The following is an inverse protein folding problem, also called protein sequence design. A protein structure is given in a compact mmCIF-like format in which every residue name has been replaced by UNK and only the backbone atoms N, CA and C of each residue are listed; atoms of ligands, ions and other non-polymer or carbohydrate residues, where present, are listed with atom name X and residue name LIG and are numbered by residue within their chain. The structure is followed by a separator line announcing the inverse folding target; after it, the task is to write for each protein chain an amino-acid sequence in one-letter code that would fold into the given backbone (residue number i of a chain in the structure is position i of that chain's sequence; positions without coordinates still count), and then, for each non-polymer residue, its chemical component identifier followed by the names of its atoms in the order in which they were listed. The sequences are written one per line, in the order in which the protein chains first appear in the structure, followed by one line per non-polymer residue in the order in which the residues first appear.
data_IF_514502094903
#
_entry.id   IF_514502094903
#
_cell.length_a   1.000
_cell.length_b   1.000
_cell.length_c   1.000
_cell.angle_alpha   90.00
_cell.angle_beta   90.00
_cell.angle_gamma   90.00
#
_symmetry.space_group_name_H-M   'P 1'
#
loop_
_entity.id
_entity.type
_entity.pdbx_description
1 polymer ?
#
# COMPACT_ATOMS: atom_id res chain seq x y z
N UNK A 1 -3.24 -8.77 11.21
CA UNK A 1 -2.24 -8.19 10.30
C UNK A 1 -1.11 -8.50 9.92
N UNK A 2 -0.71 -8.65 8.93
CA UNK A 2 1.06 -9.02 8.88
C UNK A 2 1.40 -8.28 9.58
N UNK A 3 2.54 -8.43 10.55
CA UNK A 3 3.28 -7.55 11.37
C UNK A 3 4.70 -7.47 10.43
N UNK A 4 5.63 -6.09 10.64
CA UNK A 4 6.83 -5.83 9.88
C UNK A 4 7.61 -6.87 10.28
N UNK A 5 8.34 -7.76 9.18
CA UNK A 5 8.92 -8.69 8.99
C UNK A 5 10.76 -8.40 9.51
N UNK A 6 11.47 -8.25 10.92
CA UNK A 6 12.19 -7.89 10.96
C UNK A 6 13.44 -8.54 10.29
N UNK A 7 13.53 -10.06 10.33
CA UNK A 7 14.20 -10.86 9.61
C UNK A 7 14.57 -10.59 7.88
N UNK A 8 13.46 -9.73 7.77
CA UNK A 8 14.17 -9.54 5.84
C UNK A 8 14.75 -7.97 6.17
N UNK A 9 15.02 -7.68 7.29
CA UNK A 9 15.76 -6.13 7.54
C UNK A 9 16.95 -6.01 7.34
N UNK A 10 17.96 -5.47 7.15
CA UNK A 10 19.07 -5.11 6.97
C UNK A 10 19.88 -5.20 8.07
N UNK A 11 19.31 -5.29 9.30
CA UNK A 11 20.43 -5.42 10.36
C UNK A 11 20.04 -6.96 10.97
N UNK A 12 19.13 -7.91 10.93
CA UNK A 12 19.08 -8.82 11.12
C UNK A 12 19.69 -9.99 9.68
N UNK A 13 19.74 -9.62 8.85
CA UNK A 13 20.21 -10.30 7.84
C UNK A 13 22.02 -9.95 7.59
N UNK A 14 22.14 -8.77 7.90
CA UNK A 14 23.56 -8.62 8.18
C UNK A 14 24.44 -9.89 9.37
N UNK A 15 23.40 -9.81 10.98
CA UNK A 15 23.58 -10.15 11.89
C UNK A 15 24.15 -11.95 11.53
N UNK A 16 23.10 -12.22 10.71
CA UNK A 16 23.38 -13.99 10.35
C UNK A 16 24.80 -14.13 9.45
N UNK A 17 25.08 -13.06 8.84
CA UNK A 17 26.09 -13.29 7.72
C UNK A 17 27.44 -13.34 8.92
N UNK A 18 27.05 -12.84 9.87
CA UNK A 18 28.59 -12.79 10.88
C UNK A 18 28.73 -14.40 11.11
N UNK A 19 27.72 -15.07 11.34
CA UNK A 19 28.30 -16.75 12.04
C UNK A 19 28.42 -17.13 10.37
N UNK A 20 28.33 -17.32 9.28
CA UNK A 20 28.84 -17.62 8.09
C UNK A 20 30.27 -18.17 8.23
N UNK A 21 30.43 -19.87 7.50
CA UNK A 21 31.71 -20.38 7.34
C UNK A 21 32.80 -19.29 6.47
N UNK A 22 34.04 -19.25 7.39
CA UNK A 22 35.29 -18.89 6.51
C UNK A 22 36.22 -19.88 6.62
N UNK A 23 36.85 -19.92 5.21
CA UNK A 23 38.34 -20.93 5.81
C UNK A 23 39.20 -20.16 6.64
N UNK A 24 39.98 -20.72 7.21
CA UNK A 24 40.99 -20.14 8.56
C UNK A 24 41.92 -20.21 8.04
N UNK A 25 42.25 -20.84 6.81
CA UNK A 25 43.56 -20.67 5.65
C UNK A 25 43.69 -19.38 5.22
N UNK A 26 42.54 -18.19 5.45
CA UNK A 26 42.44 -17.05 4.69
C UNK A 26 43.32 -16.15 5.34
N UNK A 27 43.38 -16.45 7.29
CA UNK A 27 44.46 -15.86 8.28
C UNK A 27 45.98 -15.90 7.90
N UNK A 28 45.92 -16.60 6.76
CA UNK A 28 47.83 -17.32 6.50
C UNK A 28 48.45 -16.09 5.16
N UNK A 29 47.33 -15.12 4.44
CA UNK A 29 47.44 -14.35 3.98
C UNK A 29 47.96 -12.89 4.61
N UNK A 30 47.39 -13.06 6.17
CA UNK A 30 47.53 -11.51 7.35
C UNK A 30 49.29 -11.96 7.25
N UNK A 31 49.95 -10.72 6.97
CA UNK A 31 50.74 -9.73 7.73
C UNK A 31 51.43 -10.42 9.17
N UNK A 32 50.10 -10.19 9.79
CA UNK A 32 50.03 -10.73 10.99
C UNK A 32 50.06 -12.08 12.26
N UNK A 33 49.64 -13.12 10.59
CA UNK A 33 49.76 -13.76 10.98
C UNK A 33 50.63 -15.27 11.97
N UNK A 34 51.80 -15.08 11.71
CA UNK A 34 52.63 -15.46 11.70
C UNK A 34 52.47 -15.16 13.63
N UNK A 35 52.34 -13.70 14.09
CA UNK A 35 52.26 -13.57 15.73
C UNK A 35 51.02 -14.10 16.30
N UNK A 36 50.30 -14.57 15.41
CA UNK A 36 48.53 -15.16 15.59
C UNK A 36 49.24 -17.11 16.16
N UNK A 37 49.64 -17.32 15.11
CA UNK A 37 49.84 -18.90 14.80
C UNK A 37 50.88 -19.57 15.74
N UNK A 38 51.37 -18.58 17.14
CA UNK A 38 52.51 -18.68 18.02
C UNK A 38 51.60 -18.98 19.09
N UNK A 39 50.12 -18.92 18.90
CA UNK A 39 49.21 -18.86 20.15
C UNK A 39 48.52 -20.13 20.62
N UNK A 40 48.80 -20.42 21.81
CA UNK A 40 48.08 -21.69 22.01
C UNK A 40 46.36 -22.57 21.96
N UNK A 41 45.79 -21.75 21.80
CA UNK A 41 44.16 -22.03 21.35
C UNK A 41 43.94 -22.18 19.98
N UNK A 42 44.36 -23.03 19.33
CA UNK A 42 44.48 -23.00 17.74
C UNK A 42 43.14 -22.79 17.33
N UNK A 43 42.41 -23.86 16.97
CA UNK A 43 41.90 -24.48 15.89
C UNK A 43 39.82 -23.56 16.35
N UNK A 44 39.79 -22.96 17.02
CA UNK A 44 38.27 -22.64 17.17
C UNK A 44 38.23 -20.92 17.62
N UNK A 45 39.78 -19.88 17.77
CA UNK A 45 39.75 -18.85 17.52
C UNK A 45 40.30 -18.90 16.48
N UNK A 46 40.62 -19.51 15.77
CA UNK A 46 41.53 -19.26 14.02
C UNK A 46 40.20 -18.99 13.29
N UNK A 47 39.09 -20.29 13.70
CA UNK A 47 37.59 -20.01 13.20
C UNK A 47 37.20 -18.84 13.07
N UNK A 48 36.65 -17.91 14.41
CA UNK A 48 36.37 -16.93 14.69
C UNK A 48 36.90 -15.61 14.26
N UNK A 49 38.63 -15.76 13.99
CA UNK A 49 39.27 -14.50 13.65
C UNK A 49 39.00 -14.74 11.87
N UNK A 50 38.70 -15.67 11.49
CA UNK A 50 38.89 -15.98 9.91
C UNK A 50 37.10 -15.54 9.82
N UNK A 51 36.55 -15.66 10.11
CA UNK A 51 35.13 -15.47 10.19
C UNK A 51 34.87 -13.59 10.21
N UNK A 52 35.48 -13.34 11.46
CA UNK A 52 35.73 -11.82 11.59
C UNK A 52 36.71 -10.97 10.51
N UNK A 53 37.87 -11.31 9.66
CA UNK A 53 38.57 -11.27 8.46
C UNK A 53 37.26 -10.86 7.68
N UNK A 54 36.62 -12.13 7.80
CA UNK A 54 35.92 -11.65 6.35
C UNK A 54 34.45 -10.47 6.37
N UNK A 55 34.00 -10.79 7.52
CA UNK A 55 33.11 -9.62 8.23
C UNK A 55 33.43 -7.93 7.72
N UNK A 56 35.06 -7.83 8.26
CA UNK A 56 35.47 -6.13 7.80
C UNK A 56 35.87 -6.24 6.90
N UNK A 57 35.90 -7.32 5.73
CA UNK A 57 35.92 -7.56 4.06
C UNK A 57 34.65 -7.13 3.26
N UNK A 58 33.49 -7.61 4.44
CA UNK A 58 32.38 -7.56 4.02
C UNK A 58 31.85 -5.88 4.17
N UNK A 59 32.16 -5.10 4.88
CA UNK A 59 31.99 -4.03 5.64
C UNK A 59 32.73 -2.92 4.50
N UNK A 60 33.91 -3.41 4.13
CA UNK A 60 34.27 -2.42 3.90
C UNK A 60 33.51 -2.25 1.83
N UNK A 61 33.44 -3.64 1.09
CA UNK A 61 32.56 -3.87 0.08
C UNK A 61 31.40 -3.44 0.15
N UNK A 62 31.00 -4.03 0.89
CA UNK A 62 29.02 -4.13 0.18
C UNK A 62 28.55 -2.84 1.32
N UNK A 63 29.29 -2.80 2.79
CA UNK A 63 28.26 -1.75 3.60
C UNK A 63 29.00 -0.65 3.97
N UNK A 64 30.10 -0.40 2.83
CA UNK A 64 30.42 0.83 3.56
C UNK A 64 29.92 2.05 3.96
N UNK A 65 28.62 2.24 3.69
CA UNK A 65 27.97 3.31 3.93
C UNK A 65 27.38 3.29 5.13
N UNK A 66 26.82 2.27 5.87
CA UNK A 66 26.80 1.99 6.96
C UNK A 66 27.84 1.51 7.85
N UNK A 67 29.37 1.63 7.48
CA UNK A 67 30.38 0.88 7.88
C UNK A 67 30.46 0.67 9.84
N UNK A 68 30.07 2.88 10.48
CA UNK A 68 29.86 2.85 11.67
C UNK A 68 28.93 1.64 12.32
N UNK A 69 27.35 1.52 12.19
CA UNK A 69 27.23 0.81 12.70
C UNK A 69 27.21 -0.94 12.62
N UNK A 70 28.03 -0.80 11.64
CA UNK A 70 28.18 -2.53 11.10
C UNK A 70 29.50 -2.74 11.82
N UNK A 71 30.59 -1.91 11.98
CA UNK A 71 31.84 -2.54 13.10
C UNK A 71 31.22 -2.60 14.90
N UNK A 72 29.91 -1.58 14.73
CA UNK A 72 29.41 -1.67 16.37
C UNK A 72 28.47 -3.47 16.31
N UNK A 73 27.84 -3.91 15.67
CA UNK A 73 27.28 -4.98 15.23
C UNK A 73 28.32 -6.26 15.51
N UNK A 74 29.61 -5.92 14.51
CA UNK A 74 31.07 -7.10 14.23
C UNK A 74 31.76 -7.13 15.68
N UNK A 75 31.42 -6.10 16.40
CA UNK A 75 32.30 -5.70 17.85
C UNK A 75 31.68 -6.79 19.28
N UNK A 76 30.11 -6.24 18.88
CA UNK A 76 29.15 -7.42 20.06
C UNK A 76 29.28 -8.64 19.50
N UNK A 77 29.63 -9.38 18.31
CA UNK A 77 28.87 -10.33 17.75
C UNK A 77 30.61 -10.99 18.67
N UNK A 78 32.08 -10.48 18.32
CA UNK A 78 33.31 -10.91 18.50
C UNK A 78 32.81 -11.00 20.12
N UNK A 79 32.44 -9.93 20.93
CA UNK A 79 32.31 -9.98 22.41
C UNK A 79 31.70 -11.48 22.82
N UNK A 80 30.85 -11.22 22.07
CA UNK A 80 29.72 -12.81 22.43
C UNK A 80 30.05 -13.87 22.84
N UNK A 81 30.97 -13.74 21.06
CA UNK A 81 31.71 -15.72 20.89
C UNK A 81 32.70 -15.77 21.98
N UNK A 82 32.99 -14.55 22.20
CA UNK A 82 34.51 -14.92 23.29
C UNK A 82 34.10 -14.24 24.27
N UNK A 83 32.65 -14.35 25.28
CA UNK A 83 31.99 -14.09 26.41
C UNK A 83 32.78 -15.38 27.28
N UNK A 84 32.47 -16.78 26.97
CA UNK A 84 32.31 -17.83 27.31
C UNK A 84 33.77 -17.85 27.61
N UNK A 85 35.04 -17.76 27.66
CA UNK A 85 36.07 -18.07 27.98
C UNK A 85 37.09 -17.87 28.97
N UNK A 86 37.66 -17.61 29.86
CA UNK A 86 37.96 -16.69 31.25
C UNK A 86 39.03 -16.00 30.72
N UNK A 87 39.15 -14.73 31.72
CA UNK A 87 39.78 -13.45 31.29
C UNK A 87 41.01 -13.49 30.94
N UNK A 88 41.75 -14.33 30.82
CA UNK A 88 43.02 -14.30 29.95
C UNK A 88 43.11 -14.43 29.32
N UNK A 89 42.53 -15.74 28.40
CA UNK A 89 41.80 -15.83 27.18
C UNK A 89 41.20 -15.16 26.30
N UNK A 90 40.09 -14.16 26.51
CA UNK A 90 39.24 -13.06 26.62
C UNK A 90 40.23 -12.02 25.76
N UNK A 91 40.93 -11.77 26.66
CA UNK A 91 42.01 -10.62 26.29
C UNK A 91 43.12 -10.71 25.63
N UNK A 92 43.64 -12.27 25.50
CA UNK A 92 44.66 -12.74 24.61
C UNK A 92 43.52 -12.56 23.45
N UNK A 93 42.40 -13.07 22.68
CA UNK A 93 41.68 -13.23 21.68
C UNK A 93 41.04 -11.93 21.28
N UNK A 94 41.35 -10.48 22.42
CA UNK A 94 40.77 -9.25 22.14
C UNK A 94 41.78 -8.91 21.40
N UNK A 95 43.15 -9.18 22.25
CA UNK A 95 44.77 -9.09 21.18
C UNK A 95 44.69 -8.77 19.45
N UNK A 96 44.23 -10.18 19.71
CA UNK A 96 44.46 -11.08 18.18
C UNK A 96 43.10 -10.59 17.32
N UNK A 97 41.81 -10.06 18.02
CA UNK A 97 40.72 -9.51 16.91
C UNK A 97 41.36 -8.14 16.45
N UNK A 98 42.24 -7.68 17.60
CA UNK A 98 42.35 -5.88 17.10
C UNK A 98 43.81 -5.97 16.09
N UNK A 99 44.36 -7.15 16.36
CA UNK A 99 45.25 -6.99 14.93
C UNK A 99 44.53 -7.53 13.29
N UNK A 100 43.84 -8.36 13.51
CA UNK A 100 42.99 -8.61 12.57
C UNK A 100 42.67 -7.52 11.33
N UNK A 101 41.42 -6.87 12.94
CA UNK A 101 40.69 -5.36 12.02
C UNK A 101 41.74 -4.51 11.94
N UNK A 102 43.47 -4.17 12.36
CA UNK A 102 43.82 -3.50 11.82
C UNK A 102 44.85 -3.48 10.62
N UNK A 103 44.39 -4.78 9.47
CA UNK A 103 44.97 -5.55 8.08
C UNK A 103 43.59 -5.02 7.52
N UNK A 104 42.85 -4.53 7.65
CA UNK A 104 41.86 -4.11 6.95
C UNK A 104 41.47 -2.63 6.88
N UNK A 105 42.19 -1.87 5.67
CA UNK A 105 42.48 -0.35 5.64
C UNK A 105 41.46 -0.44 4.63
N UNK A 106 41.09 1.42 4.56
CA UNK A 106 40.12 1.69 3.36
C UNK A 106 41.36 2.38 2.39
N UNK A 107 40.30 2.39 1.01
CA UNK A 107 41.35 2.56 0.10
C UNK A 107 41.75 4.01 -0.29
N UNK A 108 41.50 5.10 0.71
CA UNK A 108 41.80 6.51 1.15
C UNK A 108 42.61 6.90 1.94
N UNK A 109 44.18 6.66 1.44
CA UNK A 109 45.14 7.35 2.61
C UNK A 109 45.42 6.82 4.01
N UNK A 110 46.53 7.00 4.46
CA UNK A 110 47.21 6.16 5.36
C UNK A 110 46.60 6.24 6.52
N UNK A 111 46.54 5.08 7.13
CA UNK A 111 46.10 5.16 8.80
C UNK A 111 44.39 4.89 8.77
N UNK A 112 43.49 5.25 7.75
CA UNK A 112 41.97 4.48 7.97
C UNK A 112 41.61 2.88 8.07
N UNK A 113 41.89 2.55 9.34
CA UNK A 113 41.00 1.21 9.26
C UNK A 113 39.79 1.40 9.22
N UNK A 114 39.18 -0.08 8.93
CA UNK A 114 37.75 0.15 8.74
C UNK A 114 36.83 -0.42 9.84
N UNK A 115 37.15 -0.89 11.16
CA UNK A 115 36.61 -1.62 12.08
C UNK A 115 37.93 -1.33 12.82
N UNK A 116 37.38 -0.51 13.94
CA UNK A 116 38.88 -0.63 15.41
C UNK A 116 38.00 -1.67 16.48
N UNK A 117 38.81 -2.25 16.66
CA UNK A 117 38.45 -3.11 18.34
C UNK A 117 37.58 -2.40 18.99
N UNK A 118 36.42 -2.79 19.48
CA UNK A 118 35.83 -1.93 20.42
C UNK A 118 35.17 -3.04 21.12
N UNK A 119 35.27 -2.98 23.04
CA UNK A 119 35.32 -3.85 23.80
C UNK A 119 33.71 -3.45 24.55
N UNK A 120 33.41 -1.96 24.32
CA UNK A 120 32.21 -1.46 24.55
C UNK A 120 31.34 -0.63 23.64
N UNK A 121 30.94 -1.42 22.21
CA UNK A 121 30.12 -1.01 21.51
C UNK A 121 29.00 0.04 21.87
N UNK A 122 28.57 -0.34 22.95
CA UNK A 122 27.46 0.64 23.45
C UNK A 122 28.26 1.35 24.74
N UNK A 123 26.99 2.49 25.13
CA UNK A 123 27.62 3.51 26.42
C UNK A 123 27.18 2.60 27.58
N UNK A 124 26.23 1.72 27.54
CA UNK A 124 25.43 0.73 29.04
C UNK A 124 26.01 -0.71 29.02
N UNK A 125 26.12 -0.91 30.05
CA UNK A 125 26.17 -2.13 30.12
C UNK A 125 25.11 -3.45 29.89
N UNK A 126 23.85 -2.61 29.56
CA UNK A 126 22.41 -3.61 29.00
C UNK A 126 23.08 -3.52 27.03
N UNK A 127 24.04 -3.93 26.90
CA UNK A 127 24.37 -4.09 25.65
C UNK A 127 23.17 -4.91 24.83
N UNK A 128 22.61 -5.81 25.36
CA UNK A 128 21.92 -6.28 24.01
C UNK A 128 20.26 -5.77 24.40
N UNK A 129 19.84 -4.64 24.77
CA UNK A 129 18.62 -3.85 24.96
C UNK A 129 19.50 -2.48 24.00
N UNK A 130 20.50 -2.38 24.26
CA UNK A 130 21.21 -0.77 23.04
C UNK A 130 21.24 -1.68 21.84
N UNK A 131 21.90 -3.02 21.58
CA UNK A 131 21.88 -3.19 20.31
C UNK A 131 20.53 -3.19 19.60
N UNK A 132 19.24 -4.32 20.35
CA UNK A 132 17.94 -3.58 20.05
C UNK A 132 17.49 -2.83 19.12
N UNK A 133 18.08 -1.69 20.11
CA UNK A 133 17.53 -0.12 19.70
C UNK A 133 18.18 0.35 18.87
N UNK A 134 19.93 0.12 18.33
CA UNK A 134 20.41 0.32 17.21
C UNK A 134 19.65 -0.61 15.86
N UNK A 135 19.50 -1.41 16.72
CA UNK A 135 18.43 -2.19 15.13
C UNK A 135 17.35 -1.91 14.77
N UNK A 136 16.58 -1.21 15.69
CA UNK A 136 15.32 -0.78 15.40
C UNK A 136 15.22 0.70 15.11
N UNK A 137 16.29 1.46 15.10
CA UNK A 137 16.77 2.54 14.77
C UNK A 137 17.01 2.73 12.87
N UNK A 138 17.88 1.30 13.13
CA UNK A 138 18.19 1.54 11.50
C UNK A 138 16.72 0.80 10.60
N UNK A 139 16.17 0.07 11.78
CA UNK A 139 15.03 -0.23 10.71
C UNK A 139 13.82 1.06 10.21
N UNK A 140 13.59 1.72 11.51
CA UNK A 140 12.81 2.90 11.52
C UNK A 140 13.15 3.71 10.31
N UNK A 141 14.59 4.41 10.29
CA UNK A 141 15.10 4.84 9.50
C UNK A 141 15.44 4.68 7.69
N UNK A 142 15.29 3.17 7.40
CA UNK A 142 15.32 3.01 6.18
C UNK A 142 14.07 2.47 5.52
N UNK A 143 12.93 2.12 6.74
CA UNK A 143 11.02 2.35 5.89
C UNK A 143 10.86 3.66 5.62
N UNK A 144 11.20 4.68 6.57
CA UNK A 144 11.40 6.06 6.57
C UNK A 144 11.40 6.53 4.98
N UNK A 145 12.89 5.70 4.61
CA UNK A 145 13.39 6.53 3.42
C UNK A 145 12.48 5.67 2.21
N UNK A 146 11.95 4.43 2.41
CA UNK A 146 11.15 3.92 1.96
C UNK A 146 9.69 4.60 1.58
N UNK A 147 9.15 5.18 0.63
CA UNK A 147 8.07 5.71 0.51
C UNK A 147 6.94 4.64 0.96
N UNK A 148 5.87 4.70 2.31
CA UNK A 148 4.99 4.00 2.88
C UNK A 148 3.98 3.69 1.57
N UNK A 149 3.53 2.75 0.71
CA UNK A 149 2.64 2.86 -0.86
C UNK A 149 1.70 3.50 -0.20
N UNK A 150 0.55 2.85 0.92
CA UNK A 150 -0.68 3.02 1.37
C UNK A 150 -1.02 3.49 2.82
N UNK A 151 -2.45 3.37 3.05
CA UNK A 151 -2.29 3.75 4.26
C UNK A 151 -2.69 2.35 5.35
N UNK A 152 -2.68 1.08 4.39
CA UNK A 152 -2.55 0.10 5.22
C UNK A 152 -0.87 -0.20 5.32
N UNK A 153 -0.04 0.14 5.07
CA UNK A 153 1.37 -0.23 4.95
C UNK A 153 1.84 0.77 5.92
N UNK A 154 1.48 1.79 6.20
CA UNK A 154 1.36 2.94 7.30
C UNK A 154 0.79 2.47 8.62
N UNK A 155 -0.20 2.20 8.76
CA UNK A 155 -0.92 1.67 9.84
C UNK A 155 -0.19 0.69 10.61
N UNK A 156 0.73 -0.14 9.56
CA UNK A 156 1.41 -1.60 10.05
C UNK A 156 2.56 -1.15 10.51
N UNK A 157 3.20 -0.07 9.94
CA UNK A 157 4.45 0.57 10.80
C UNK A 157 4.07 0.98 11.75
N UNK A 158 2.93 1.96 11.88
CA UNK A 158 2.80 2.59 13.54
C UNK A 158 2.52 1.68 14.87
N UNK A 159 1.91 0.08 14.24
CA UNK A 159 1.55 -0.42 15.11
C UNK A 159 3.37 -1.02 15.41
N UNK A 160 4.14 -1.43 14.63
CA UNK A 160 5.33 -1.67 14.83
C UNK A 160 6.33 -0.43 15.76
N UNK A 161 6.19 0.39 15.54
CA UNK A 161 6.45 1.69 16.31
C UNK A 161 5.87 1.96 17.66
N UNK A 162 4.43 1.51 17.70
CA UNK A 162 4.36 1.74 19.16
C UNK A 162 4.36 0.41 20.09
N UNK A 163 4.41 -1.16 19.44
CA UNK A 163 4.57 -2.37 20.04
C UNK A 163 6.52 -2.48 20.40
N UNK A 164 7.28 -1.66 19.66
CA UNK A 164 8.32 -1.39 20.05
C UNK A 164 8.57 -0.13 21.30
N UNK A 165 7.61 1.00 21.32
CA UNK A 165 7.85 1.66 21.93
C UNK A 165 7.05 1.21 23.41
N UNK A 166 6.52 0.18 23.25
CA UNK A 166 5.98 0.08 24.61
C UNK A 166 6.99 -1.15 25.44
N UNK A 167 7.83 -1.69 24.37
CA UNK A 167 8.68 -3.21 24.85
C UNK A 167 10.01 -1.97 25.62
N UNK A 168 10.52 -1.02 25.03
CA UNK A 168 11.87 -0.36 25.06
C UNK A 168 11.13 0.81 26.90
N UNK A 169 9.82 1.04 26.53
CA UNK A 169 9.79 1.20 27.63
C UNK A 169 9.36 0.77 29.18
N UNK A 170 8.92 -0.31 28.94
CA UNK A 170 8.91 -1.52 29.78
C UNK A 170 10.29 -2.06 30.36
N UNK A 171 11.34 -2.32 29.58
CA UNK A 171 12.49 -2.26 29.91
C UNK A 171 13.35 -1.40 30.96
N UNK A 172 13.42 -0.10 30.36
CA UNK A 172 13.65 0.78 30.81
C UNK A 172 13.29 1.28 32.28
N UNK A 173 12.30 1.16 32.29
CA UNK A 173 11.46 1.52 33.50
C UNK A 173 11.72 0.66 34.22
N UNK A 174 12.18 -0.88 34.14
CA UNK A 174 12.45 -1.74 35.07
C UNK A 174 13.94 -1.54 35.24
N UNK A 175 14.86 -1.62 34.52
CA UNK A 175 16.24 -1.06 34.96
C UNK A 175 16.13 0.20 35.45
N UNK A 176 15.68 1.01 35.20
CA UNK A 176 15.88 2.71 36.02
C UNK A 176 15.36 2.48 36.74
N UNK A 177 14.62 1.38 37.60
CA UNK A 177 13.27 1.59 39.09
C UNK A 177 14.53 2.30 40.31
N UNK A 178 15.27 2.42 40.39
CA UNK A 178 16.60 2.53 41.88
C UNK A 178 17.66 3.88 41.29
N UNK A 179 18.29 3.80 40.18
CA UNK A 179 19.00 4.96 39.92
C UNK A 179 19.24 4.98 38.51
N UNK A 180 19.05 5.76 38.00
CA UNK A 180 19.43 5.65 36.08
C UNK A 180 19.68 7.22 34.89
N UNK A 181 20.82 7.14 34.57
CA UNK A 181 20.78 8.58 33.40
C UNK A 181 20.43 7.46 31.93
N UNK A 182 18.91 7.99 32.02
CA UNK A 182 18.38 7.46 30.65
C UNK A 182 19.16 8.23 29.98
N UNK A 183 19.81 9.43 29.85
CA UNK A 183 20.66 9.93 28.71
C UNK A 183 22.04 9.27 28.46
N UNK A 184 22.53 7.88 28.84
CA UNK A 184 23.19 7.18 28.63
C UNK A 184 22.80 6.10 27.64
N UNK A 185 21.15 6.14 27.71
CA UNK A 185 20.92 5.35 26.22
C UNK A 185 20.67 5.77 25.31
N UNK A 186 21.48 5.88 24.16
CA UNK A 186 21.62 6.95 23.36
C UNK A 186 22.45 6.19 22.01
N UNK A 187 22.59 6.01 21.45
CA UNK A 187 23.11 6.02 20.09
C UNK A 187 23.12 7.05 19.47
N UNK A 188 22.37 8.06 19.10
CA UNK A 188 22.60 9.35 18.18
C UNK A 188 21.15 10.08 18.77
N UNK A 189 21.48 11.61 18.12
CA UNK A 189 20.00 12.45 18.70
C UNK A 189 18.70 11.75 18.71
N UNK A 190 18.48 11.20 17.71
CA UNK A 190 17.20 10.32 17.61
C UNK A 190 16.87 9.07 17.45
N UNK A 191 17.86 8.55 17.75
CA UNK A 191 18.00 6.72 19.03
C UNK A 191 18.21 7.03 20.14
N UNK A 192 17.24 7.47 20.89
CA UNK A 192 17.57 7.63 22.05
C UNK A 192 16.56 6.99 23.28
N UNK A 193 16.49 6.38 24.13
CA UNK A 193 15.46 6.16 25.30
C UNK A 193 15.43 6.81 26.07
N UNK A 194 15.85 8.31 26.08
CA UNK A 194 15.84 9.41 26.73
C UNK A 194 14.63 10.58 26.37
N UNK A 195 14.50 10.14 25.40
CA UNK A 195 13.07 10.96 24.52
C UNK A 195 12.48 10.11 23.52
N UNK A 196 11.44 9.15 23.70
CA UNK A 196 11.14 8.19 23.60
C UNK A 196 9.97 8.30 22.40
N UNK A 197 9.42 10.01 22.16
CA UNK A 197 8.43 10.61 21.26
C UNK A 197 9.62 10.83 19.71
N UNK A 198 10.72 11.07 20.34
CA UNK A 198 12.02 11.03 18.79
C UNK A 198 12.27 9.62 18.38
N UNK A 199 12.10 8.99 19.15
CA UNK A 199 12.76 7.29 18.74
C UNK A 199 11.47 6.66 18.25
N UNK A 200 10.53 6.83 18.93
CA UNK A 200 9.47 5.93 18.51
C UNK A 200 8.48 6.77 18.15
N UNK A 201 8.26 7.93 17.02
CA UNK A 201 7.13 8.55 16.16
C UNK A 201 6.01 8.06 15.58
N UNK A 202 4.99 8.49 15.61
CA UNK A 202 4.07 7.94 14.83
C UNK A 202 3.77 8.91 13.87
N UNK A 203 3.59 8.22 12.60
CA UNK A 203 2.80 9.02 11.13
C UNK A 203 1.62 8.90 11.60
N UNK A 204 1.16 9.94 11.44
CA UNK A 204 0.12 10.65 10.72
C UNK A 204 -0.86 9.74 9.30
N UNK A 205 -1.22 8.68 9.26
CA UNK A 205 -1.17 8.23 7.97
C UNK A 205 -2.62 8.81 7.21
N UNK A 206 -3.41 9.20 7.88
CA UNK A 206 -4.56 9.86 7.57
C UNK A 206 -4.03 11.08 7.07
N UNK A 207 -3.44 11.90 7.46
CA UNK A 207 -2.64 13.34 6.93
C UNK A 207 -1.98 12.78 5.65
N UNK A 208 -1.53 12.01 5.74
CA UNK A 208 -0.71 11.69 4.20
C UNK A 208 -1.32 11.03 3.18
N UNK A 209 -2.76 10.26 3.43
CA UNK A 209 -3.36 9.16 2.10
C UNK A 209 -4.70 9.76 2.21
N UNK A 210 -5.23 10.66 2.96
CA UNK A 210 -6.69 10.98 2.87
C UNK A 210 -6.15 12.37 1.79
N UNK A 211 -5.32 13.13 2.11
CA UNK A 211 -4.88 14.46 1.22
C UNK A 211 -4.87 13.80 -0.06
N UNK A 212 -4.27 12.67 -0.60
CA UNK A 212 -4.33 11.83 -1.67
C UNK A 212 -5.12 11.55 -2.93
N UNK A 213 -5.84 10.96 -1.38
CA UNK A 213 -7.70 10.38 -2.42
C UNK A 213 -8.44 11.91 -2.96
N UNK A 214 -7.98 13.31 -2.34
CA UNK A 214 -8.65 14.27 -2.90
C UNK A 214 -7.21 14.79 -3.74
N UNK A 215 -6.29 14.59 -3.56
CA UNK A 215 -5.54 15.03 -5.00
C UNK A 215 -6.01 13.66 -6.51
N UNK A 216 -5.98 12.73 -6.36
CA UNK A 216 -7.10 11.79 -7.58
C UNK A 216 -7.40 12.94 -8.08
N UNK A 217 -7.26 13.40 -9.26
CA UNK A 217 -8.02 14.77 -10.15
C UNK A 217 -9.55 13.26 -10.15
N UNK A 218 -10.29 13.78 -9.91
CA UNK A 218 -11.92 13.47 -10.48
C UNK A 218 -11.73 13.07 -11.52
N UNK A 219 -12.80 11.99 -11.92
CA UNK A 219 -12.46 11.50 -13.34
C UNK A 219 -12.64 12.77 -14.34
N UNK A 220 -11.78 13.75 -14.93
CA UNK A 220 -12.39 14.44 -15.71
C UNK A 220 -13.45 14.18 -16.65
N UNK A 221 -14.67 14.81 -16.29
CA UNK A 221 -15.52 14.90 -17.16
C UNK A 221 -15.21 16.15 -17.85
N UNK A 222 -15.18 15.64 -19.25
CA UNK A 222 -14.18 16.27 -20.01
C UNK A 222 -15.35 17.18 -20.52
N UNK A 223 -15.88 18.66 -20.29
CA UNK A 223 -16.92 18.97 -20.63
C UNK A 223 -16.37 18.88 -22.06
N UNK A 224 -17.46 18.17 -22.36
CA UNK A 224 -17.31 18.16 -24.54
C UNK A 224 -17.26 19.25 -25.41
N UNK A 225 -16.20 20.04 -25.82
CA UNK A 225 -16.96 21.12 -26.24
C UNK A 225 -18.09 21.06 -27.18
N UNK A 226 -18.81 22.28 -27.04
CA UNK A 226 -20.34 22.49 -27.85
C UNK A 226 -19.89 21.62 -29.35
N UNK A 227 -19.07 22.05 -29.65
CA UNK A 227 -19.03 21.68 -30.98
C UNK A 227 -18.90 19.88 -30.96
N UNK A 228 -18.79 19.30 -30.28
CA UNK A 228 -18.50 17.60 -29.96
C UNK A 228 -20.15 17.38 -29.80
N UNK A 229 -20.85 18.22 -28.74
CA UNK A 229 -22.09 17.81 -28.71
C UNK A 229 -23.31 18.23 -29.79
N UNK A 230 -22.59 19.13 -30.35
CA UNK A 230 -23.41 19.50 -32.10
C UNK A 230 -23.23 18.29 -32.78
N UNK A 231 -21.75 17.83 -32.70
CA UNK A 231 -21.72 16.65 -34.10
C UNK A 231 -22.16 15.58 -33.35
N UNK A 232 -22.44 14.75 -32.62
CA UNK A 232 -22.71 14.04 -31.45
C UNK A 232 -24.50 14.18 -32.08
N UNK A 233 -25.29 14.95 -32.00
CA UNK A 233 -26.86 15.17 -31.89
C UNK A 233 -26.75 15.12 -33.66
N UNK A 234 -26.04 16.37 -34.48
CA UNK A 234 -26.45 15.78 -35.79
C UNK A 234 -26.16 14.41 -36.26
N UNK A 235 -25.30 13.54 -35.79
CA UNK A 235 -25.18 12.18 -36.58
C UNK A 235 -25.89 11.22 -36.12
N UNK A 236 -26.78 11.51 -34.56
CA UNK A 236 -28.20 10.80 -34.65
C UNK A 236 -28.70 11.09 -34.82
N UNK A 237 -28.90 12.10 -35.36
CA UNK A 237 -30.32 12.79 -36.39
C UNK A 237 -30.10 12.01 -38.03
N UNK A 238 -29.32 12.07 -38.54
CA UNK A 238 -28.99 11.62 -39.84
C UNK A 238 -29.31 9.85 -39.67
N UNK A 239 -28.67 9.51 -38.47
CA UNK A 239 -28.80 7.67 -38.06
C UNK A 239 -30.15 7.40 -37.61
N UNK A 240 -30.64 8.12 -37.18
CA UNK A 240 -32.20 7.83 -37.25
C UNK A 240 -33.17 8.02 -38.07
N UNK A 241 -32.82 9.12 -38.88
CA UNK A 241 -33.07 9.70 -40.34
C UNK A 241 -33.20 8.52 -41.06
N UNK A 242 -31.78 7.52 -41.08
CA UNK A 242 -31.90 6.12 -42.10
C UNK A 242 -32.10 5.45 -41.63
N UNK A 243 -32.80 4.79 -40.67
CA UNK A 243 -33.08 3.98 -39.52
C UNK A 243 -35.04 4.23 -39.88
N UNK A 244 -35.29 5.62 -40.61
CA UNK A 244 -36.87 5.81 -40.79
C UNK A 244 -36.69 5.12 -42.06
N UNK A 245 -36.22 5.45 -42.80
CA UNK A 245 -36.02 5.31 -44.07
C UNK A 245 -35.97 3.43 -44.51
N UNK A 246 -35.23 3.14 -43.15
CA UNK A 246 -34.88 1.49 -43.67
C UNK A 246 -36.12 0.86 -43.62
N UNK A 247 -36.52 1.27 -42.06
CA UNK A 247 -37.94 0.90 -41.39
C UNK A 247 -39.09 1.25 -42.78
N UNK A 248 -39.29 2.15 -43.08
CA UNK A 248 -40.15 2.44 -44.78
C UNK A 248 -39.88 1.45 -46.11
N UNK A 249 -38.73 1.04 -45.95
CA UNK A 249 -38.51 0.34 -47.00
C UNK A 249 -38.59 -0.92 -46.70
N UNK A 250 -38.10 -1.79 -45.68
CA UNK A 250 -37.57 -2.96 -45.28
C UNK A 250 -38.41 -3.55 -44.14
N UNK A 251 -39.36 -3.17 -43.69
CA UNK A 251 -40.41 -3.01 -42.85
C UNK A 251 -42.13 -2.97 -43.55
N UNK A 252 -42.91 -3.98 -43.35
CA UNK A 252 -44.47 -3.35 -43.74
C UNK A 252 -45.31 -2.26 -42.64
N UNK A 253 -44.24 -1.60 -41.90
CA UNK A 253 -44.91 -0.24 -41.81
C UNK A 253 -45.64 0.62 -42.33
N UNK A 254 -45.84 0.61 -43.49
CA UNK A 254 -46.28 1.76 -44.13
C UNK A 254 -47.37 1.05 -44.75
N UNK A 255 -47.81 -0.44 -44.61
CA UNK A 255 -49.18 -1.09 -44.49
C UNK A 255 -49.98 -1.13 -43.48
N UNK A 256 -49.30 -0.80 -42.15
CA UNK A 256 -49.65 -0.58 -40.89
C UNK A 256 -50.57 1.12 -40.46
N UNK A 257 -49.50 2.02 -41.25
CA UNK A 257 -50.08 3.27 -40.57
C UNK A 257 -51.09 3.72 -41.68
N UNK A 258 -50.90 3.20 -43.25
CA UNK A 258 -52.72 3.11 -44.39
C UNK A 258 -53.64 2.34 -43.56
N UNK A 259 -53.54 1.35 -43.09
CA UNK A 259 -54.67 0.65 -41.72
C UNK A 259 -55.40 1.44 -40.73
N UNK A 260 -54.17 2.14 -40.18
CA UNK A 260 -54.51 2.94 -39.23
C UNK A 260 -54.82 4.68 -39.35
N UNK A 261 -54.56 5.22 -40.75
CA UNK A 261 -55.13 5.97 -41.25
C UNK A 261 -56.88 5.76 -41.79
N UNK A 262 -56.34 4.82 -42.26
CA UNK A 262 -58.16 3.79 -42.84
C UNK A 262 -59.18 4.17 -41.10
N UNK A 263 -58.80 3.45 -40.24
CA UNK A 263 -59.46 3.09 -39.00
C UNK A 263 -60.02 5.01 -38.47
N UNK A 264 -58.78 5.45 -38.71
CA UNK A 264 -59.36 7.37 -38.14
C UNK A 264 -60.78 7.85 -39.11
N UNK A 265 -59.96 7.87 -40.24
CA UNK A 265 -61.30 7.76 -41.28
C UNK A 265 -62.39 7.09 -41.00
N UNK A 266 -62.87 6.09 -40.68
CA UNK A 266 -63.94 5.24 -40.65
C UNK A 266 -64.53 5.63 -39.40
N UNK A 267 -63.87 5.76 -38.13
CA UNK A 267 -64.33 6.47 -36.90
C UNK A 267 -64.72 7.86 -36.74
N UNK A 268 -64.42 8.50 -37.71
CA UNK A 268 -64.78 10.09 -38.11
C UNK A 268 -66.42 9.84 -38.80
N UNK A 269 -66.15 8.95 -39.91
CA UNK A 269 -67.34 8.94 -40.65
C UNK A 269 -68.40 8.31 -40.24
N UNK A 270 -68.03 7.44 -38.98
CA UNK A 270 -69.21 6.66 -38.01
C UNK A 270 -69.67 7.91 -36.77
N UNK A 271 -69.02 8.47 -36.73
CA UNK A 271 -69.57 9.78 -35.87
C UNK A 271 -70.37 10.97 -36.59
N UNK A 272 -69.78 11.65 -37.49
CA UNK A 272 -70.34 12.06 -38.30
C UNK A 272 -71.85 11.82 -38.71
N UNK A 273 -72.10 10.23 -39.11
CA UNK A 273 -73.10 9.68 -39.51
C UNK A 273 -74.55 9.59 -37.98
N UNK A 274 -73.88 9.22 -36.88
CA UNK A 274 -74.31 9.78 -35.93
C UNK A 274 -74.83 11.06 -35.57
N UNK A 275 -74.20 12.13 -35.57
CA UNK A 275 -74.73 13.52 -35.55
C UNK A 275 -76.26 13.27 -36.65
N UNK A 276 -75.42 13.10 -37.75
CA UNK A 276 -76.95 13.41 -38.92
C UNK A 276 -77.79 12.88 -38.42
N UNK A 277 -78.33 11.83 -38.10
CA UNK A 277 -79.69 11.46 -37.82
C UNK A 277 -80.52 11.75 -36.41
N UNK A 278 -79.40 12.83 -36.01
CA UNK A 278 -79.69 13.41 -34.82
C UNK A 278 -81.01 14.86 -35.24
N UNK A 279 -79.61 15.22 -36.59
CA UNK A 279 -80.15 16.62 -37.10
C UNK A 279 -81.39 16.51 -37.74
N UNK A 280 -81.42 15.44 -38.45
CA UNK A 280 -82.85 15.36 -39.61
C UNK A 280 -84.21 15.26 -38.90
N UNK A 281 -84.32 15.37 -37.67
CA UNK A 281 -85.56 14.88 -37.10
C UNK A 281 -86.27 16.19 -36.31
N UNK A 282 -86.11 17.48 -36.44
CA UNK A 282 -86.55 18.43 -35.94
C UNK A 282 -86.07 19.63 -36.92
N UNK A 283 -86.97 19.71 -38.01
CA UNK A 283 -88.09 20.82 -38.30
C UNK A 283 -88.88 20.50 -39.78
N UNK A 284 -90.54 19.71 -38.92
CA UNK A 284 -91.39 19.56 -40.23
C UNK A 284 -92.78 20.02 -39.77
N UNK A 285 -92.96 20.61 -38.86
CA UNK A 285 -93.98 20.30 -38.28
C UNK A 285 -95.09 21.94 -38.05
N UNK A 286 -95.38 22.67 -39.29
CA UNK A 286 -96.75 23.53 -38.96
C UNK A 286 -98.12 22.29 -39.40
N UNK A 287 -99.02 22.76 -38.53
CA UNK A 287 -99.97 21.79 -38.42
C UNK A 287 -101.11 21.70 -39.62
N UNK A 288 -101.89 20.86 -39.97
CA UNK A 288 -102.85 20.56 -41.14
C UNK A 288 -104.27 21.21 -41.35
N UNK A 289 -104.70 21.85 -42.18
CA UNK A 289 -106.09 22.13 -42.43
C UNK A 289 -106.98 21.25 -43.23
N UNK A 290 -107.90 20.78 -42.38
CA UNK A 290 -109.00 19.92 -43.24
C UNK A 290 -108.46 18.50 -44.04
N UNK A 291 -108.65 17.18 -42.40
CA UNK A 291 -109.75 16.31 -43.31
C UNK A 291 -109.75 15.35 -42.09
N UNK A 292 -110.61 14.49 -41.71
CA UNK A 292 -111.74 13.93 -41.64
C UNK A 292 -111.12 12.69 -40.58
N UNK A 293 -110.87 12.29 -39.71
CA UNK A 293 -111.44 11.27 -38.67
C UNK A 293 -111.84 10.14 -39.58
N UNK A 294 -111.02 9.36 -39.26
CA UNK A 294 -111.04 7.56 -39.41
C UNK A 294 -110.54 6.54 -38.34
N UNK A 295 -111.28 6.24 -36.45
CA UNK A 295 -111.06 5.49 -36.45
C UNK A 295 -111.23 4.05 -36.98
N UNK A 296 -110.18 3.25 -36.44
CA UNK A 296 -110.80 1.49 -36.60
C UNK A 296 -109.38 0.56 -35.69
N UNK A 297 -109.66 0.67 -34.43
CA UNK A 297 -109.13 -0.93 -33.64
C UNK A 297 -107.82 -1.87 -34.37
N UNK A 298 -106.93 -1.68 -33.63
CA UNK A 298 -106.38 -2.69 -33.64
C UNK A 298 -106.43 -4.27 -32.50
N UNK A 299 -105.96 -5.03 -33.37
CA UNK A 299 -106.10 -6.73 -33.31
C UNK A 299 -104.74 -7.53 -33.02
N UNK A 300 -104.37 -7.30 -31.98
CA UNK A 300 -103.18 -8.36 -31.85
C UNK A 300 -102.95 -10.00 -32.05
N UNK A 301 -102.26 -10.06 -33.02
CA UNK A 301 -101.87 -11.63 -33.74
C UNK A 301 -100.60 -12.12 -32.61
N UNK A 302 -101.19 -13.24 -31.35
CA UNK A 302 -100.02 -13.83 -30.79
C UNK A 302 -99.72 -14.80 -31.40
N UNK A 303 -97.80 -15.41 -31.24
CA UNK A 303 -96.67 -15.77 -31.65
C UNK A 303 -97.97 -17.07 -31.91
N UNK A 304 -96.67 -17.92 -33.09
CA UNK A 304 -96.26 -19.60 -33.18
C UNK A 304 -94.89 -19.22 -33.83
N UNK A 305 -94.62 -20.54 -32.78
CA UNK A 305 -93.25 -20.81 -34.01
C UNK A 305 -93.22 -21.23 -35.27
#
# INVERSE_FOLDING_TARGET
MEEIDEEKQVPYIFYELLDNHEDASDLNSLATYKSISTWEDTKKIEDILAKLLRNVRLIKSIYHENSKKRCRDVNHWFNEKIKTYDDRNRKSFSDYAMAVLNEVKWNTGNNNIVCKRDETPYPTNHVDLMKKLDDYCEIRDNIRCSVLKNETECLKYNSYIRENKEYFSSQINNICSTDCSREKYKIDAKCTLNNMDLTFPDINCDGLYKKEELKKPEPIIKERSPLEIGFFIIVSFILFYLFILFLEKFTPVGSIISRFRRRKYALKRNIERVDDYRYSLYHSETMPSDSENKRYYIEYGRRKN
#
